data_IF_162087303464
#
_entry.id   IF_162087303464
#
_cell.length_a   1.000
_cell.length_b   1.000
_cell.length_c   1.000
_cell.angle_alpha   90.00
_cell.angle_beta   90.00
_cell.angle_gamma   90.00
#
_symmetry.space_group_name_H-M   'P 1'
#
loop_
_entity.id
_entity.type
_entity.pdbx_description
1 polymer ?
#
# COMPACT_ATOMS: atom_id res chain seq x y z
N UNK A 1 52.93 -17.78 -54.70
CA UNK A 1 51.55 -18.42 -54.10
C UNK A 1 51.44 -18.82 -52.90
N UNK A 2 52.12 -17.57 -51.89
CA UNK A 2 51.90 -18.20 -50.95
C UNK A 2 52.13 -17.19 -49.22
N UNK A 3 51.30 -15.75 -49.63
CA UNK A 3 50.93 -14.53 -48.73
C UNK A 3 49.56 -14.38 -48.60
N UNK A 4 48.25 -15.28 -48.80
CA UNK A 4 47.15 -14.11 -49.03
C UNK A 4 46.45 -15.34 -47.96
N UNK A 5 46.58 -16.28 -47.23
CA UNK A 5 45.96 -16.93 -45.89
C UNK A 5 45.94 -16.68 -44.45
N UNK A 6 46.61 -15.56 -44.06
CA UNK A 6 46.81 -14.91 -42.89
C UNK A 6 46.08 -13.71 -42.30
N UNK A 7 45.21 -13.13 -43.10
CA UNK A 7 44.60 -12.18 -42.71
C UNK A 7 43.02 -12.37 -42.39
N UNK A 8 42.54 -13.50 -42.37
CA UNK A 8 41.22 -13.87 -42.22
C UNK A 8 40.87 -14.89 -40.81
N UNK A 9 41.75 -14.90 -40.12
CA UNK A 9 41.29 -15.33 -38.98
C UNK A 9 41.18 -14.25 -37.68
N UNK A 10 42.04 -13.28 -38.20
CA UNK A 10 42.19 -11.98 -37.10
C UNK A 10 40.38 -11.48 -36.78
N UNK A 11 39.52 -11.01 -37.79
CA UNK A 11 38.45 -10.39 -37.47
C UNK A 11 37.08 -11.30 -37.25
N UNK A 12 37.31 -12.52 -36.27
CA UNK A 12 36.31 -13.05 -35.69
C UNK A 12 36.37 -13.47 -34.58
N UNK A 13 37.58 -12.07 -34.00
CA UNK A 13 37.42 -12.79 -32.06
C UNK A 13 37.25 -11.36 -31.46
N UNK A 14 36.26 -10.82 -32.03
CA UNK A 14 35.98 -9.06 -31.48
C UNK A 14 34.58 -8.92 -31.17
N UNK A 15 33.39 -10.07 -31.73
CA UNK A 15 32.21 -10.00 -31.54
C UNK A 15 31.95 -10.57 -30.31
N UNK A 16 32.79 -11.03 -29.55
CA UNK A 16 32.22 -11.76 -27.75
C UNK A 16 32.23 -11.07 -27.11
N UNK A 17 32.45 -9.80 -26.87
CA UNK A 17 32.48 -8.88 -25.14
C UNK A 17 31.78 -7.61 -25.15
N UNK A 18 29.93 -8.23 -25.39
CA UNK A 18 28.79 -7.29 -24.79
C UNK A 18 28.46 -8.31 -23.73
N UNK A 19 29.19 -8.61 -22.78
CA UNK A 19 28.91 -9.21 -21.43
C UNK A 19 28.40 -7.93 -21.01
N UNK A 20 27.18 -7.64 -20.86
CA UNK A 20 26.82 -6.53 -20.06
C UNK A 20 27.37 -6.75 -18.57
N UNK A 21 28.24 -5.49 -18.13
CA UNK A 21 28.83 -5.35 -16.80
C UNK A 21 27.59 -5.87 -15.44
N UNK A 22 27.76 -6.90 -14.76
CA UNK A 22 26.92 -7.54 -13.96
C UNK A 22 26.47 -6.00 -13.07
N UNK A 23 24.92 -6.43 -13.11
CA UNK A 23 24.77 -5.04 -12.65
C UNK A 23 25.20 -5.00 -10.97
N UNK A 24 25.95 -4.68 -10.40
CA UNK A 24 26.27 -4.32 -9.05
C UNK A 24 24.99 -4.10 -8.01
N UNK A 25 24.80 -5.24 -7.69
CA UNK A 25 23.50 -5.48 -6.81
C UNK A 25 23.15 -4.39 -5.43
N UNK A 26 22.49 -3.53 -5.55
CA UNK A 26 21.94 -2.43 -4.39
C UNK A 26 20.98 -2.82 -4.03
N UNK A 27 20.90 -1.91 -2.53
CA UNK A 27 20.13 -2.02 -1.18
C UNK A 27 19.73 -0.49 -1.55
N UNK A 28 18.11 -0.56 -1.27
CA UNK A 28 17.29 0.42 -1.26
C UNK A 28 16.57 0.40 0.71
N UNK A 29 16.36 1.90 0.70
CA UNK A 29 15.22 1.45 2.16
C UNK A 29 13.95 2.37 1.58
N UNK A 30 13.00 1.72 1.84
CA UNK A 30 11.49 2.21 1.89
C UNK A 30 11.22 2.49 3.31
N UNK A 31 10.48 3.36 3.72
CA UNK A 31 9.82 4.03 4.61
C UNK A 31 8.28 4.11 4.61
N UNK A 32 7.59 3.48 5.00
CA UNK A 32 6.15 3.00 4.87
C UNK A 32 5.86 2.98 6.16
N UNK A 33 4.24 3.25 6.18
CA UNK A 33 2.89 2.87 7.28
C UNK A 33 2.39 1.61 7.10
N UNK A 34 1.47 2.00 8.23
CA UNK A 34 0.62 -0.17 8.25
C UNK A 34 -0.38 0.20 6.88
N UNK A 35 -0.74 1.30 5.83
CA UNK A 35 -1.72 1.26 5.33
C UNK A 35 -1.03 0.46 3.68
N UNK A 36 0.40 1.00 3.82
CA UNK A 36 0.67 0.12 2.49
C UNK A 36 1.81 -0.27 2.76
N UNK A 37 1.82 -1.34 4.00
CA UNK A 37 3.04 -2.29 4.23
C UNK A 37 2.98 -3.89 3.43
N UNK A 38 1.64 -4.14 3.41
CA UNK A 38 1.40 -5.52 2.67
C UNK A 38 1.88 -5.65 0.72
N UNK A 39 1.61 -4.34 0.28
CA UNK A 39 1.57 -4.05 -1.17
C UNK A 39 3.04 -3.48 -1.34
N UNK A 40 3.87 -3.25 -0.53
CA UNK A 40 5.08 -2.68 -0.84
C UNK A 40 5.68 -4.27 -0.54
N UNK A 41 5.58 -5.21 0.82
CA UNK A 41 6.07 -5.76 1.08
C UNK A 41 6.06 -7.32 -0.56
N UNK A 42 4.73 -7.72 -0.73
CA UNK A 42 4.85 -8.41 -2.16
C UNK A 42 5.61 -7.92 -3.23
N UNK A 43 5.49 -6.29 -3.42
CA UNK A 43 6.21 -5.90 -4.68
C UNK A 43 7.87 -5.87 -4.64
N UNK A 44 8.21 -5.77 -3.44
CA UNK A 44 9.69 -5.28 -3.11
C UNK A 44 10.41 -6.81 -2.87
N UNK A 45 9.42 -8.48 -2.72
CA UNK A 45 10.29 -9.41 -2.67
C UNK A 45 10.08 -9.85 -4.60
N UNK A 46 9.25 -9.36 -5.21
CA UNK A 46 8.66 -9.74 -6.62
C UNK A 46 9.60 -8.73 -7.55
N UNK A 47 10.35 -7.53 -6.99
CA UNK A 47 11.34 -7.00 -7.60
C UNK A 47 13.03 -7.20 -7.42
N UNK A 48 13.18 -7.77 -5.98
CA UNK A 48 13.97 -8.54 -5.59
C UNK A 48 14.84 -9.62 -6.23
N UNK A 49 13.71 -10.67 -6.80
CA UNK A 49 13.66 -11.78 -7.66
C UNK A 49 14.24 -11.53 -9.05
N UNK A 50 13.42 -10.24 -9.68
CA UNK A 50 13.65 -10.18 -10.70
C UNK A 50 14.87 -9.04 -11.21
N UNK A 51 15.20 -8.16 -10.35
CA UNK A 51 16.28 -7.16 -10.74
C UNK A 51 17.90 -7.94 -9.67
N UNK A 52 17.69 -8.93 -8.91
CA UNK A 52 18.81 -8.88 -7.75
C UNK A 52 19.53 -7.69 -6.80
N UNK A 53 18.58 -7.10 -7.00
CA UNK A 53 19.04 -5.31 -6.04
C UNK A 53 18.08 -5.69 -4.43
N UNK A 54 18.38 -5.32 -3.51
CA UNK A 54 17.67 -5.41 -1.90
C UNK A 54 16.67 -4.39 -2.04
N UNK A 55 15.56 -4.84 -1.61
CA UNK A 55 14.75 -3.64 -0.78
C UNK A 55 14.38 -3.89 0.80
N UNK A 56 14.83 -3.13 1.67
CA UNK A 56 14.97 -2.78 2.77
C UNK A 56 13.29 -2.11 3.47
N UNK A 57 12.43 -2.95 3.78
CA UNK A 57 11.34 -2.42 4.10
C UNK A 57 10.87 -2.03 5.64
N UNK A 58 11.27 -0.21 5.51
CA UNK A 58 10.97 0.23 6.98
C UNK A 58 9.68 0.56 7.66
N UNK A 59 8.79 -0.23 8.49
CA UNK A 59 7.72 0.24 8.96
C UNK A 59 8.00 1.50 9.98
N UNK A 60 6.89 2.05 9.67
CA UNK A 60 7.45 3.45 10.75
C UNK A 60 5.67 3.74 11.56
N UNK A 61 4.95 3.78 12.51
CA UNK A 61 3.75 4.74 12.77
C UNK A 61 3.85 6.17 12.13
N UNK A 62 2.50 6.08 11.71
CA UNK A 62 2.59 7.25 10.79
C UNK A 62 3.10 8.71 11.44
N UNK A 63 2.72 9.20 12.61
CA UNK A 63 3.55 10.44 12.94
C UNK A 63 4.41 10.60 13.19
N UNK A 64 5.36 9.41 14.05
CA UNK A 64 6.72 9.11 13.31
C UNK A 64 7.49 9.15 11.99
N UNK A 65 6.67 8.59 10.66
CA UNK A 65 6.85 8.65 9.80
C UNK A 65 6.67 10.00 9.32
N UNK A 66 6.34 11.11 9.35
CA UNK A 66 5.86 12.34 9.37
C UNK A 66 7.26 12.79 9.68
N UNK A 67 7.43 13.07 10.40
CA UNK A 67 8.61 13.64 11.99
C UNK A 67 10.00 13.06 11.15
N UNK A 68 10.52 11.60 10.84
CA UNK A 68 11.64 11.12 10.17
C UNK A 68 11.53 11.83 8.63
N UNK A 69 10.85 11.97 8.25
CA UNK A 69 11.00 12.09 6.62
C UNK A 69 11.21 13.80 6.88
N UNK A 70 10.82 14.36 7.45
CA UNK A 70 10.86 16.00 7.81
C UNK A 70 12.26 16.15 8.66
N UNK A 71 12.63 15.43 9.68
CA UNK A 71 14.32 15.53 10.02
C UNK A 71 14.99 15.12 8.49
N UNK A 72 14.83 14.65 7.48
CA UNK A 72 15.74 14.51 6.24
C UNK A 72 16.22 13.16 6.76
N UNK A 73 15.57 12.49 6.81
CA UNK A 73 16.14 10.71 7.11
C UNK A 73 16.95 10.49 5.50
N UNK A 74 18.04 8.88 5.56
CA UNK A 74 18.77 8.52 5.03
C UNK A 74 17.96 7.49 3.83
N UNK A 75 16.47 6.65 4.18
CA UNK A 75 16.16 6.21 3.39
C UNK A 75 15.75 7.22 1.35
N UNK A 76 15.29 5.67 0.85
CA UNK A 76 15.64 6.23 -0.50
C UNK A 76 14.13 6.45 -1.52
N UNK A 77 13.13 5.77 -0.54
CA UNK A 77 11.57 5.93 -1.29
C UNK A 77 10.99 5.78 0.03
N UNK A 78 9.31 6.62 0.15
CA UNK A 78 8.78 6.03 0.93
C UNK A 78 7.30 6.12 0.24
N UNK A 79 6.27 5.02 0.71
CA UNK A 79 4.95 4.74 0.41
C UNK A 79 4.45 5.51 1.57
N UNK A 80 3.15 5.93 0.82
CA UNK A 80 2.27 6.97 1.79
C UNK A 80 0.68 7.08 1.09
N UNK A 81 -0.23 7.70 1.91
CA UNK A 81 -1.34 8.32 0.92
C UNK A 81 -0.90 9.25 -0.10
N UNK A 82 -1.44 9.01 -0.94
CA UNK A 82 -1.18 10.05 -2.08
C UNK A 82 -0.94 12.20 -1.75
N UNK A 83 -1.97 11.82 -1.30
CA UNK A 83 -2.52 13.36 -0.77
C UNK A 83 -1.26 13.83 0.16
N UNK A 84 -0.48 13.05 1.19
CA UNK A 84 0.61 13.77 1.69
C UNK A 84 1.79 13.49 1.13
N UNK A 85 1.51 13.57 -0.41
CA UNK A 85 3.13 14.00 -0.95
C UNK A 85 3.28 15.20 -1.59
N UNK A 86 2.25 16.21 -1.62
CA UNK A 86 1.97 17.52 -2.02
C UNK A 86 2.93 18.59 -0.60
N UNK A 87 3.03 17.87 0.35
CA UNK A 87 3.76 18.64 1.55
C UNK A 87 5.06 18.49 1.49
N UNK A 88 5.88 17.63 1.24
CA UNK A 88 6.62 16.88 1.22
C UNK A 88 7.45 17.20 0.01
N UNK A 89 7.06 17.02 -1.57
CA UNK A 89 7.46 17.90 -2.26
C UNK A 89 7.77 19.44 -2.12
N UNK A 90 6.25 19.83 -1.70
CA UNK A 90 6.65 21.62 -1.35
C UNK A 90 7.76 21.70 -0.52
N UNK A 91 8.18 20.86 0.79
CA UNK A 91 9.42 21.02 1.93
C UNK A 91 10.25 20.48 1.05
N UNK A 92 10.52 20.37 -0.48
CA UNK A 92 12.15 19.73 -0.61
C UNK A 92 12.62 18.39 0.31
N UNK A 93 11.83 17.54 0.79
CA UNK A 93 11.59 16.28 1.47
C UNK A 93 11.61 15.10 0.74
N UNK A 94 11.13 14.94 -0.64
CA UNK A 94 10.59 14.19 -1.97
C UNK A 94 11.02 15.21 -3.23
N UNK A 95 11.32 14.19 -4.10
CA UNK A 95 12.05 14.39 -5.22
C UNK A 95 10.98 15.34 -5.94
N UNK A 96 10.72 16.06 -6.52
CA UNK A 96 9.38 16.35 -7.41
C UNK A 96 9.16 15.76 -8.75
N UNK A 97 8.48 15.19 -9.24
CA UNK A 97 8.23 14.42 -10.15
C UNK A 97 8.63 12.85 -10.00
N UNK A 98 8.97 12.73 -8.64
CA UNK A 98 9.39 11.43 -8.67
C UNK A 98 7.99 10.72 -8.21
N UNK A 99 6.92 11.35 -7.73
CA UNK A 99 5.51 10.03 -6.68
C UNK A 99 5.05 9.43 -7.89
N UNK A 100 4.47 8.82 -7.67
CA UNK A 100 4.08 7.28 -8.88
C UNK A 100 2.89 7.01 -7.97
N UNK A 101 1.50 7.04 -8.59
CA UNK A 101 0.75 6.42 -7.82
C UNK A 101 0.66 4.89 -8.22
N UNK A 102 0.55 3.69 -7.39
CA UNK A 102 0.21 2.46 -7.70
C UNK A 102 -0.23 1.41 -7.39
N UNK A 103 -1.01 2.16 -5.93
CA UNK A 103 -2.54 1.54 -5.86
C UNK A 103 -3.68 1.98 -5.06
N UNK A 104 -4.46 1.49 -4.91
CA UNK A 104 -5.41 2.25 -4.17
C UNK A 104 -6.30 1.41 -3.23
N UNK A 105 -6.71 1.22 -2.36
CA UNK A 105 -7.57 0.89 -0.76
C UNK A 105 -8.23 1.15 -0.75
N UNK A 106 -9.65 0.43 -0.50
CA UNK A 106 -10.73 0.56 -0.19
C UNK A 106 -11.13 -0.19 1.35
N UNK A 107 -12.10 -0.08 1.85
CA UNK A 107 -12.45 -0.10 3.25
C UNK A 107 -13.46 -1.21 2.78
N UNK A 108 -12.96 -2.19 4.20
CA UNK A 108 -14.15 -3.35 4.29
C UNK A 108 -14.53 -3.82 5.78
N UNK A 109 -15.56 -4.90 5.51
CA UNK A 109 -16.00 -5.21 7.15
C UNK A 109 -15.49 -6.37 7.81
N UNK A 110 -15.33 -7.07 9.23
CA UNK A 110 -14.97 -7.51 9.88
C UNK A 110 -16.07 -7.70 10.84
N UNK A 111 -16.29 -9.06 11.34
CA UNK A 111 -16.89 -9.23 12.60
C UNK A 111 -16.22 -10.54 13.05
N UNK A 112 -16.17 -10.73 14.49
CA UNK A 112 -15.40 -11.84 15.06
C UNK A 112 -16.14 -13.19 15.04
N UNK A 113 -15.08 -14.41 14.42
CA UNK A 113 -15.03 -15.20 14.49
C UNK A 113 -16.44 -16.24 14.61
N UNK A 114 -16.98 -16.68 14.22
CA UNK A 114 -18.08 -17.05 14.68
C UNK A 114 -19.29 -16.71 15.07
N UNK A 115 -19.11 -15.50 15.20
CA UNK A 115 -20.58 -14.59 15.21
C UNK A 115 -21.60 -14.40 13.54
N UNK A 116 -22.49 -13.90 14.17
CA UNK A 116 -23.43 -13.86 13.15
C UNK A 116 -23.13 -12.97 12.15
N UNK A 117 -23.65 -13.07 10.57
CA UNK A 117 -23.15 -12.35 9.57
C UNK A 117 -23.75 -11.65 9.19
N UNK A 118 -23.73 -9.85 9.34
CA UNK A 118 -24.50 -9.40 8.96
C UNK A 118 -24.70 -9.12 7.22
N UNK A 119 -25.73 -9.03 6.29
CA UNK A 119 -25.55 -8.75 4.88
C UNK A 119 -25.15 -7.39 4.28
N UNK A 120 -24.09 -7.42 3.67
CA UNK A 120 -23.45 -5.66 3.38
C UNK A 120 -23.10 -5.94 2.08
N UNK A 121 -24.23 -6.76 1.21
CA UNK A 121 -24.07 -6.66 -0.14
C UNK A 121 -24.61 -5.68 -1.18
N UNK A 122 -25.58 -4.67 -0.20
CA UNK A 122 -26.09 -3.77 -0.86
C UNK A 122 -26.05 -2.38 0.08
N UNK A 123 -25.98 -0.99 -0.46
CA UNK A 123 -25.97 0.04 0.35
C UNK A 123 -27.39 -0.11 1.39
N UNK A 124 -28.45 -0.45 1.38
CA UNK A 124 -29.38 -0.52 1.96
C UNK A 124 -29.40 -1.66 2.82
N UNK A 125 -28.77 -2.91 2.52
CA UNK A 125 -28.41 -3.93 3.35
C UNK A 125 -27.51 -3.33 4.25
N UNK A 126 -26.57 -3.14 4.12
CA UNK A 126 -25.69 -2.12 4.80
C UNK A 126 -25.83 -1.30 6.29
N UNK A 127 -26.89 -0.60 5.06
CA UNK A 127 -27.45 0.72 6.28
C UNK A 127 -27.79 -0.40 7.57
N UNK A 128 -28.80 -0.95 6.86
CA UNK A 128 -29.55 -2.11 8.21
C UNK A 128 -28.62 -2.88 9.06
N UNK A 129 -27.54 -3.14 8.69
CA UNK A 129 -26.58 -3.94 9.51
C UNK A 129 -25.95 -2.80 10.19
N UNK A 130 -25.40 -1.78 10.38
CA UNK A 130 -25.39 -0.69 10.91
C UNK A 130 -26.01 -0.18 12.30
N UNK A 131 -27.51 -0.09 11.55
CA UNK A 131 -28.54 0.23 12.54
C UNK A 131 -28.89 -0.71 13.81
N UNK A 132 -28.90 -2.24 13.24
CA UNK A 132 -28.47 -3.25 13.67
C UNK A 132 -27.69 -3.89 14.90
N UNK A 133 -26.60 -3.03 14.36
CA UNK A 133 -25.14 -3.19 15.30
C UNK A 133 -25.19 -2.68 17.01
N UNK A 134 -24.60 -3.59 17.82
CA UNK A 134 -24.64 -3.15 18.80
C UNK A 134 -23.74 -1.98 19.00
N UNK A 135 -22.11 -2.13 18.29
CA UNK A 135 -21.07 -0.96 18.13
C UNK A 135 -20.46 -1.46 16.92
N UNK A 136 -20.06 -0.54 16.53
CA UNK A 136 -19.39 -0.17 15.32
C UNK A 136 -17.66 0.65 15.20
N UNK A 137 -16.54 -0.26 14.63
CA UNK A 137 -15.72 0.43 15.08
C UNK A 137 -14.82 0.44 14.11
N UNK A 138 -14.09 1.92 14.11
CA UNK A 138 -13.40 2.25 12.69
C UNK A 138 -12.17 3.32 13.63
N UNK A 139 -11.32 3.63 12.51
CA UNK A 139 -10.18 4.51 12.94
C UNK A 139 -10.62 5.76 12.81
N UNK A 140 -9.62 6.69 13.27
CA UNK A 140 -10.06 8.30 13.09
C UNK A 140 -9.00 8.98 12.06
N UNK A 141 -8.01 7.82 11.69
CA UNK A 141 -7.36 7.71 10.84
C UNK A 141 -7.09 7.49 9.08
N UNK A 142 -6.62 7.66 8.30
CA UNK A 142 -6.65 6.91 7.18
C UNK A 142 -7.81 6.89 6.40
N UNK A 143 -8.64 6.13 6.01
CA UNK A 143 -10.09 5.67 5.44
C UNK A 143 -10.79 6.33 6.67
N UNK A 144 -10.63 6.55 7.45
CA UNK A 144 -11.71 6.69 8.91
C UNK A 144 -12.35 7.77 8.94
N UNK A 145 -11.96 8.89 8.57
CA UNK A 145 -12.77 9.53 8.13
C UNK A 145 -14.22 9.57 7.23
N UNK A 146 -13.49 8.86 5.98
CA UNK A 146 -14.59 8.63 4.90
C UNK A 146 -15.87 7.51 5.84
N UNK A 147 -16.04 6.70 6.90
CA UNK A 147 -16.48 5.94 7.33
C UNK A 147 -17.99 7.41 7.69
N UNK A 148 -17.32 8.32 8.99
CA UNK A 148 -18.38 8.82 9.06
C UNK A 148 -18.97 10.10 7.90
N UNK A 149 -18.14 10.06 7.07
CA UNK A 149 -18.72 10.80 5.94
C UNK A 149 -20.32 10.07 5.28
N UNK A 150 -19.79 8.90 5.46
CA UNK A 150 -20.52 7.56 4.95
C UNK A 150 -21.86 7.63 5.27
N UNK A 151 -21.95 7.12 6.69
CA UNK A 151 -22.91 7.39 7.60
C UNK A 151 -23.87 8.66 7.30
N UNK A 152 -23.11 9.89 7.59
CA UNK A 152 -24.06 11.19 6.95
C UNK A 152 -24.51 11.15 5.74
N UNK A 153 -24.17 10.33 4.90
CA UNK A 153 -24.59 10.32 3.57
C UNK A 153 -26.20 9.40 3.23
N UNK A 154 -25.39 8.71 4.04
CA UNK A 154 -26.66 7.12 4.51
C UNK A 154 -27.47 7.74 5.50
N UNK A 155 -27.61 8.65 6.05
CA UNK A 155 -28.58 9.72 6.65
C UNK A 155 -28.72 8.56 8.37
N UNK A 156 -27.99 7.97 8.64
CA UNK A 156 -28.14 7.10 9.88
C UNK A 156 -26.38 7.46 11.01
N UNK A 157 -26.28 8.77 10.61
CA UNK A 157 -24.67 9.07 11.49
C UNK A 157 -25.77 9.16 12.70
N UNK A 158 -26.20 10.07 13.35
CA UNK A 158 -27.48 10.04 14.48
C UNK A 158 -28.23 9.02 15.21
N UNK A 159 -27.81 8.43 14.85
CA UNK A 159 -28.90 7.23 14.66
C UNK A 159 -27.87 6.04 15.66
N UNK A 160 -26.33 6.18 15.09
CA UNK A 160 -25.75 5.43 15.38
C UNK A 160 -24.08 5.66 16.08
N UNK A 161 -24.07 6.82 16.16
CA UNK A 161 -22.87 7.63 16.38
C UNK A 161 -22.35 7.10 18.26
N UNK A 162 -24.07 6.83 19.00
CA UNK A 162 -23.73 6.14 20.01
C UNK A 162 -23.09 5.02 20.26
N UNK A 163 -23.04 4.39 19.24
CA UNK A 163 -22.29 2.58 19.18
C UNK A 163 -20.64 2.71 18.12
N UNK A 164 -20.48 3.74 18.00
CA UNK A 164 -19.19 4.29 17.28
C UNK A 164 -18.33 4.23 17.93
N UNK A 165 -17.07 3.19 17.87
CA UNK A 165 -16.16 3.25 18.99
C UNK A 165 -14.61 3.81 17.85
N UNK A 166 -13.76 4.71 17.80
CA UNK A 166 -12.95 4.76 17.68
C UNK A 166 -11.57 4.09 18.07
N UNK A 167 -11.19 3.33 17.32
CA UNK A 167 -9.67 2.30 17.55
C UNK A 167 -8.73 3.08 17.67
N UNK A 168 -8.41 3.02 18.71
CA UNK A 168 -6.81 3.83 18.71
C UNK A 168 -5.22 2.96 19.20
N UNK A 169 -4.21 2.95 19.17
CA UNK A 169 -3.55 2.00 19.53
C UNK A 169 -3.01 0.76 18.54
N UNK A 170 -4.39 0.46 18.39
CA UNK A 170 -4.58 -0.84 17.64
C UNK A 170 -5.39 -1.08 16.51
N UNK A 171 -5.28 -2.53 15.87
CA UNK A 171 -6.12 -2.86 14.48
C UNK A 171 -7.36 -2.74 15.00
N UNK A 172 -8.73 -2.12 14.31
CA UNK A 172 -9.84 -2.53 14.31
C UNK A 172 -10.32 -4.09 14.40
N UNK A 173 -9.48 -5.14 13.85
CA UNK A 173 -10.00 -6.30 13.49
C UNK A 173 -9.39 -7.27 14.67
N UNK A 174 -8.42 -6.28 15.55
CA UNK A 174 -8.07 -7.20 16.84
C UNK A 174 -8.88 -6.88 17.98
N UNK A 175 -9.45 -5.61 17.82
CA UNK A 175 -10.52 -5.25 18.68
C UNK A 175 -12.12 -5.87 17.95
N UNK A 176 -12.50 -5.82 17.07
CA UNK A 176 -13.13 -7.34 16.74
C UNK A 176 -13.42 -8.95 17.40
N UNK A 177 -11.40 -9.06 17.23
CA UNK A 177 -11.18 -10.57 17.78
C UNK A 177 -11.47 -10.62 19.43
N UNK A 178 -10.89 -9.11 20.02
CA UNK A 178 -11.53 -9.34 21.37
C UNK A 178 -12.80 -9.66 21.73
N UNK A 179 -13.84 -8.69 21.14
CA UNK A 179 -14.91 -8.64 20.78
C UNK A 179 -15.76 -7.51 22.19
N UNK A 180 -14.46 -6.75 22.26
CA UNK A 180 -15.23 -4.93 22.25
C UNK A 180 -15.97 -4.60 21.43
N UNK A 181 -15.77 -5.12 19.83
CA UNK A 181 -16.69 -4.10 18.70
C UNK A 181 -17.30 -5.41 17.93
N UNK A 182 -18.30 -4.99 17.76
CA UNK A 182 -19.77 -6.12 17.10
C UNK A 182 -19.44 -5.87 15.43
N UNK A 183 -19.02 -4.86 15.18
CA UNK A 183 -18.81 -4.94 13.50
C UNK A 183 -17.46 -3.85 13.60
N UNK A 184 -16.50 -3.99 12.92
CA UNK A 184 -15.10 -3.04 12.34
C UNK A 184 -15.46 -3.07 11.13
N UNK A 185 -14.83 -1.67 10.79
CA UNK A 185 -14.46 -1.19 9.40
C UNK A 185 -13.30 -0.53 9.32
N UNK A 186 -12.22 -1.18 8.63
CA UNK A 186 -10.62 -0.22 7.98
C UNK A 186 -10.74 -0.86 6.64
N UNK A 187 -9.66 -0.02 6.17
CA UNK A 187 -8.40 -0.89 4.87
C UNK A 187 -8.62 -2.64 4.88
N UNK A 188 -9.19 -2.83 3.50
CA UNK A 188 -9.52 -4.24 3.35
C UNK A 188 -7.82 -5.02 3.71
N UNK A 189 -6.88 -4.80 3.28
CA UNK A 189 -5.50 -4.95 3.67
C UNK A 189 -5.19 -4.81 4.87
N UNK A 190 -5.61 -4.19 5.44
CA UNK A 190 -5.35 -4.24 7.14
C UNK A 190 -6.00 -5.24 8.07
N UNK A 191 -7.49 -5.23 7.27
CA UNK A 191 -8.61 -5.85 8.14
C UNK A 191 -8.72 -7.37 7.89
N UNK A 192 -8.10 -7.66 6.71
CA UNK A 192 -8.40 -9.34 6.29
C UNK A 192 -7.62 -10.33 7.02
N UNK A 193 -6.42 -9.66 7.07
CA UNK A 193 -5.57 -11.20 7.83
C UNK A 193 -5.36 -11.26 9.08
N UNK A 194 -6.59 -11.30 9.87
CA UNK A 194 -6.42 -11.16 11.88
C UNK A 194 -6.85 -12.33 12.55
N UNK A 195 -5.92 -13.12 13.06
CA UNK A 195 -6.80 -14.49 13.67
C UNK A 195 -7.68 -13.54 14.83
N UNK A 196 -8.93 -14.76 14.55
CA UNK A 196 -9.98 -14.52 15.47
C UNK A 196 -11.11 -13.46 15.24
N UNK A 197 -10.96 -12.98 13.63
CA UNK A 197 -11.70 -11.89 13.30
C UNK A 197 -11.78 -12.63 11.95
N UNK A 198 -13.39 -12.33 11.48
CA UNK A 198 -13.62 -12.80 10.35
C UNK A 198 -13.93 -11.70 8.85
N UNK A 199 -13.70 -11.59 8.01
CA UNK A 199 -13.46 -10.95 6.94
C UNK A 199 -14.79 -10.90 6.17
N UNK A 200 -15.68 -10.31 6.26
CA UNK A 200 -17.33 -10.07 5.49
C UNK A 200 -17.07 -9.80 4.01
N UNK A 201 -16.34 -8.81 3.57
CA UNK A 201 -16.43 -8.50 2.25
C UNK A 201 -15.95 -6.78 2.19
N UNK A 202 -15.39 -6.45 1.37
CA UNK A 202 -15.69 -4.97 0.93
C UNK A 202 -17.19 -3.98 1.35
N UNK A 203 -16.88 -2.98 1.98
CA UNK A 203 -18.28 -2.30 1.48
C UNK A 203 -18.56 -2.20 -0.37
N UNK A 204 -20.13 -1.66 -0.16
CA UNK A 204 -20.78 -1.62 -1.42
C UNK A 204 -19.94 -0.78 -1.92
N UNK A 205 -20.12 -1.53 -3.98
CA UNK A 205 -19.30 -0.14 -4.58
C UNK A 205 -19.75 1.27 -4.70
N UNK A 206 -20.86 1.53 -4.29
CA UNK A 206 -21.54 3.00 -4.06
C UNK A 206 -21.67 3.39 -3.21
N UNK A 207 -20.90 2.88 -2.40
CA UNK A 207 -20.65 3.34 -0.52
C UNK A 207 -18.90 3.54 -0.56
N UNK A 208 -18.26 2.84 -1.26
CA UNK A 208 -16.62 2.96 -1.30
C UNK A 208 -15.73 3.84 -1.69
N UNK A 209 -15.24 4.17 -0.71
CA UNK A 209 -14.28 5.29 -1.16
C UNK A 209 -12.94 4.95 -0.94
N UNK A 210 -11.68 5.27 -2.31
CA UNK A 210 -10.87 4.69 -1.85
C UNK A 210 -10.12 5.50 -1.73
N UNK A 211 -8.89 5.04 -0.61
CA UNK A 211 -7.50 5.79 -0.51
C UNK A 211 -6.65 5.40 -1.43
N UNK A 212 -6.18 6.71 -2.35
CA UNK A 212 -4.98 6.42 -3.48
C UNK A 212 -3.67 6.35 -2.43
N UNK A 213 -2.62 5.39 -2.79
CA UNK A 213 -1.46 4.93 -2.41
C UNK A 213 -0.47 5.93 -3.62
N UNK A 214 0.48 6.29 -3.21
CA UNK A 214 1.89 6.46 -3.98
C UNK A 214 3.26 6.15 -3.19
N UNK A 215 4.29 6.18 -3.81
CA UNK A 215 5.47 5.81 -3.32
C UNK A 215 6.35 7.45 -4.03
N UNK A 216 6.99 7.94 -3.43
CA UNK A 216 7.94 8.97 -3.94
C UNK A 216 9.52 8.65 -3.17
N UNK A 217 10.54 9.14 -4.78
CA UNK A 217 11.76 9.00 -3.69
C UNK A 217 12.14 10.27 -3.32
N UNK A 218 12.88 10.11 -1.81
CA UNK A 218 13.11 10.84 -0.90
C UNK A 218 14.72 11.83 -1.81
N UNK A 219 14.72 12.75 -1.03
CA UNK A 219 15.39 13.73 -1.57
C UNK A 219 17.21 13.20 -1.12
N UNK A 220 17.40 12.87 -0.21
CA UNK A 220 18.33 12.23 0.71
C UNK A 220 18.75 11.31 -0.05
N UNK A 221 18.50 10.38 -0.83
CA UNK A 221 18.60 8.83 -1.31
C UNK A 221 19.79 9.30 -2.41
N UNK A 222 20.40 8.13 -1.97
CA UNK A 222 22.11 7.96 -2.98
C UNK A 222 21.88 6.71 -4.07
N UNK A 223 20.43 6.38 -3.93
CA UNK A 223 20.10 4.92 -4.80
C UNK A 223 18.92 5.71 -6.09
N UNK A 224 19.09 6.76 -6.66
CA UNK A 224 17.93 7.10 -7.22
C UNK A 224 17.80 6.47 -8.25
N UNK A 225 18.56 5.96 -8.75
CA UNK A 225 18.49 5.03 -10.57
C UNK A 225 17.53 3.57 -9.86
N UNK A 226 17.90 2.70 -8.49
CA UNK A 226 17.48 1.80 -8.34
C UNK A 226 16.07 1.98 -7.54
N UNK A 227 15.62 3.49 -6.92
CA UNK A 227 14.87 3.94 -6.13
C UNK A 227 13.90 3.81 -7.65
N UNK A 228 13.86 4.57 -8.45
CA UNK A 228 13.16 5.07 -9.72
C UNK A 228 12.83 3.74 -10.40
N UNK A 229 13.45 2.86 -10.30
CA UNK A 229 13.75 1.40 -11.16
C UNK A 229 12.24 0.63 -10.09
N UNK A 230 12.27 0.44 -8.89
CA UNK A 230 11.53 0.17 -8.24
C UNK A 230 10.27 0.94 -8.10
N UNK A 231 10.39 2.19 -8.04
CA UNK A 231 8.91 2.71 -8.14
C UNK A 231 8.19 2.72 -9.48
N UNK A 232 8.66 2.61 -10.25
CA UNK A 232 8.51 2.08 -11.82
C UNK A 232 8.16 0.71 -11.83
N UNK A 233 8.67 -0.30 -11.19
CA UNK A 233 8.00 -1.56 -11.10
C UNK A 233 6.83 -1.18 -10.11
N UNK A 234 6.38 -0.69 -9.19
CA UNK A 234 5.18 -0.95 -8.43
C UNK A 234 4.29 -0.22 -9.42
N UNK A 235 4.20 0.83 -9.82
CA UNK A 235 2.92 0.82 -10.58
C UNK A 235 3.03 0.38 -12.15
N UNK A 236 3.91 -0.79 -12.57
CA UNK A 236 3.64 -1.81 -13.72
C UNK A 236 2.32 -2.17 -13.68
N UNK A 237 1.42 -2.32 -14.76
CA UNK A 237 0.23 -3.01 -14.49
C UNK A 237 0.45 -4.13 -14.32
N UNK A 238 1.12 -4.83 -15.26
CA UNK A 238 1.65 -6.57 -14.75
C UNK A 238 1.82 -7.01 -13.39
N UNK A 239 2.28 -6.40 -12.82
CA UNK A 239 2.54 -6.29 -11.27
C UNK A 239 1.04 -6.42 -10.06
N UNK A 240 -0.39 -5.72 -10.97
CA UNK A 240 -1.47 -5.82 -10.23
C UNK A 240 -1.92 -6.67 -9.32
N UNK A 241 -1.77 -8.35 -10.82
CA UNK A 241 -1.77 -9.66 -9.40
C UNK A 241 -1.02 -9.89 -8.15
N UNK A 242 -0.08 -8.86 -7.50
CA UNK A 242 0.57 -8.67 -6.54
C UNK A 242 -0.29 -7.77 -5.68
N UNK A 243 -0.23 -6.77 -6.52
CA UNK A 243 -1.35 -5.48 -5.59
C UNK A 243 -2.53 -6.23 -4.68
N UNK A 244 -3.52 -7.16 -5.70
CA UNK A 244 -4.78 -8.26 -5.73
C UNK A 244 -4.47 -8.73 -4.38
N UNK A 245 -2.89 -9.54 -4.35
CA UNK A 245 -2.27 -10.81 -2.96
C UNK A 245 -2.28 -9.91 -1.74
N UNK A 246 -2.30 -8.87 -1.92
CA UNK A 246 -1.96 -7.60 -0.77
C UNK A 246 -3.42 -7.11 -0.69
N UNK A 247 -4.34 -7.62 -0.84
CA UNK A 247 -5.83 -6.70 -1.07
C UNK A 247 -5.75 -5.46 -1.06
N UNK A 248 -5.35 -5.28 -2.18
CA UNK A 248 -4.80 -3.42 -2.75
C UNK A 248 -5.46 -3.79 -4.21
N UNK A 249 -5.85 -2.47 -4.92
CA UNK A 249 -5.94 -2.52 -6.11
C UNK A 249 -5.54 -1.86 -7.13
N UNK A 250 -5.29 -1.73 -8.35
CA UNK A 250 -4.80 -0.99 -9.28
C UNK A 250 -5.17 0.62 -8.80
N UNK A 251 -4.55 1.67 -9.52
CA UNK A 251 -5.37 2.91 -9.61
C UNK A 251 -6.27 2.73 -10.69
N UNK A 252 -7.08 3.76 -10.77
CA UNK A 252 -8.12 3.89 -11.62
C UNK A 252 -7.47 5.19 -12.77
N UNK A 253 -7.37 4.78 -14.26
CA UNK A 253 -6.91 5.45 -15.33
C UNK A 253 -7.75 6.45 -15.05
#
# INVERSE_FOLDING_TARGET
>A
MRTWMMAAVAALAMLGALIGAPVQAAEIVVYLNQATESGVRELATAFEKATGHKVNVSFQAGPNLNRRINEGTTGDLTSLGLAQFDEFVKTGKVVEGSVVEYARVGNGVAVKTGAPKPDISTPDAFKQAMLNAKSIGHTNAGTGPFNTTMFQKLGIYDQIKSKITIVEGRLVAAAVAAGDIEIGIQQTNVIQPHPGSEYLGPLPAELMEYGRVGVGILTASKQRDVATAFAKFMADPANVPLLRKAAMEAPVK
#
